data_IF_501567409261
#
_entry.id   IF_501567409261
#
_cell.length_a   1.000
_cell.length_b   1.000
_cell.length_c   1.000
_cell.angle_alpha   90.00
_cell.angle_beta   90.00
_cell.angle_gamma   90.00
#
_symmetry.space_group_name_H-M   'P 1'
#
loop_
_entity.id
_entity.type
_entity.pdbx_description
1 polymer ?
#
# COMPACT_ATOMS: atom_id res chain seq x y z
N UNK A 1 0.02 -14.68 20.61
CA UNK A 1 -1.40 -14.17 20.22
C UNK A 1 -2.40 -14.39 21.38
N UNK A 2 -1.75 -16.43 21.22
CA UNK A 2 -3.18 -16.82 21.84
C UNK A 2 -3.19 -16.39 23.43
N UNK A 3 -1.83 -16.30 24.03
CA UNK A 3 -1.30 -16.10 25.53
C UNK A 3 -2.07 -14.84 26.03
N UNK A 4 -2.20 -13.67 25.46
CA UNK A 4 -2.91 -12.61 25.54
C UNK A 4 -4.24 -12.74 25.67
N UNK A 5 -4.92 -13.29 24.91
CA UNK A 5 -6.21 -13.40 24.58
C UNK A 5 -6.57 -14.69 26.11
N UNK A 6 -5.82 -15.55 26.62
CA UNK A 6 -5.93 -16.15 27.45
C UNK A 6 -6.00 -15.68 28.96
N UNK A 7 -5.14 -14.66 29.16
CA UNK A 7 -4.54 -13.60 30.62
C UNK A 7 -5.35 -12.68 30.35
N UNK A 8 -5.92 -12.25 29.22
CA UNK A 8 -7.07 -10.44 28.84
C UNK A 8 -7.99 -11.05 28.32
N UNK A 9 -9.03 -11.92 28.57
CA UNK A 9 -9.91 -12.53 27.30
C UNK A 9 -10.98 -10.99 26.83
N UNK A 10 -10.81 -9.86 27.88
CA UNK A 10 -12.02 -8.58 27.39
C UNK A 10 -10.85 -7.96 26.29
N UNK A 11 -9.76 -7.90 26.70
CA UNK A 11 -8.49 -7.25 25.65
C UNK A 11 -8.64 -6.98 24.08
N UNK A 12 -8.35 -6.00 23.55
CA UNK A 12 -8.53 -5.77 22.36
C UNK A 12 -7.00 -6.06 21.49
N UNK A 13 -6.87 -7.03 21.00
CA UNK A 13 -5.42 -6.97 20.00
C UNK A 13 -5.56 -5.99 18.78
N UNK A 14 -4.73 -5.02 18.63
CA UNK A 14 -4.05 -4.29 17.98
C UNK A 14 -3.31 -4.40 16.89
N UNK A 15 -3.15 -4.38 16.04
CA UNK A 15 -1.74 -3.92 14.95
C UNK A 15 -1.78 -2.54 14.76
N UNK A 16 0.01 -2.85 14.66
CA UNK A 16 0.66 -1.20 14.52
C UNK A 16 -0.02 -0.86 12.73
N UNK A 17 -0.60 0.24 13.01
CA UNK A 17 -1.28 1.11 11.49
C UNK A 17 0.22 0.95 10.55
N UNK A 18 1.40 1.13 11.24
CA UNK A 18 2.78 0.99 10.26
C UNK A 18 3.07 -0.58 9.93
N UNK A 19 2.70 -1.13 10.91
CA UNK A 19 3.26 -2.66 9.76
C UNK A 19 1.99 -3.39 8.75
N UNK A 20 0.57 -2.63 9.31
CA UNK A 20 0.04 -2.84 7.86
C UNK A 20 -0.13 -2.57 6.61
N UNK A 21 0.44 -0.41 6.71
CA UNK A 21 0.53 -0.24 5.42
C UNK A 21 2.19 -0.74 5.10
N UNK A 22 3.41 -0.92 5.76
CA UNK A 22 4.34 -1.83 5.27
C UNK A 22 4.28 -3.19 4.79
N UNK A 23 3.18 -3.81 5.01
CA UNK A 23 2.91 -5.17 4.42
C UNK A 23 2.52 -4.95 3.22
N UNK A 24 2.31 -4.33 2.71
CA UNK A 24 1.21 -3.92 1.65
C UNK A 24 2.59 -2.79 0.66
N UNK A 25 2.99 -2.33 1.25
CA UNK A 25 3.86 -0.88 0.60
C UNK A 25 5.19 -2.13 0.09
N UNK A 26 5.87 -3.31 0.83
CA UNK A 26 6.29 -3.69 0.42
C UNK A 26 6.14 -4.62 -0.87
N UNK A 27 4.83 -5.45 -0.80
CA UNK A 27 4.37 -6.30 -1.55
C UNK A 27 4.30 -5.49 -3.03
N UNK A 28 3.97 -3.78 -3.03
CA UNK A 28 3.69 -3.23 -4.15
C UNK A 28 5.31 -2.89 -4.85
N UNK A 29 6.42 -2.62 -3.47
CA UNK A 29 7.58 -2.29 -4.31
C UNK A 29 8.36 -3.64 -4.80
N UNK A 30 7.91 -4.66 -4.38
CA UNK A 30 8.67 -5.99 -4.84
C UNK A 30 7.74 -6.63 -5.90
N UNK A 31 6.29 -5.97 -6.72
CA UNK A 31 6.07 -6.11 -7.60
C UNK A 31 6.53 -4.97 -8.80
N UNK A 32 6.98 -3.96 -8.32
CA UNK A 32 7.93 -2.97 -9.12
C UNK A 32 8.69 -3.46 -9.66
N UNK A 33 9.94 -4.20 -8.59
CA UNK A 33 11.65 -4.52 -8.91
C UNK A 33 10.93 -5.58 -9.77
N UNK A 34 10.22 -6.44 -9.62
CA UNK A 34 10.11 -7.68 -10.51
C UNK A 34 9.59 -7.25 -12.09
N UNK A 35 8.82 -6.66 -12.01
CA UNK A 35 8.46 -5.75 -13.38
C UNK A 35 9.54 -5.19 -13.62
N UNK A 36 10.41 -4.03 -13.04
CA UNK A 36 11.28 -2.96 -13.59
C UNK A 36 12.71 -4.21 -14.32
N UNK A 37 12.89 -5.35 -13.26
CA UNK A 37 13.59 -6.58 -13.59
C UNK A 37 13.22 -7.04 -15.54
N UNK A 38 12.08 -7.38 -15.59
CA UNK A 38 11.84 -8.05 -16.14
C UNK A 38 11.64 -6.76 -17.73
N UNK A 39 11.57 -5.64 -17.77
CA UNK A 39 11.54 -4.63 -18.78
C UNK A 39 12.70 -3.97 -18.37
N UNK A 40 13.67 -4.36 -19.14
CA UNK A 40 15.28 -3.87 -19.08
C UNK A 40 14.78 -1.81 -19.86
N UNK A 41 13.77 -1.92 -20.54
CA UNK A 41 13.65 -0.34 -21.21
C UNK A 41 13.16 0.50 -20.10
N UNK A 42 12.25 0.06 -19.36
CA UNK A 42 11.35 0.96 -17.79
C UNK A 42 12.40 0.95 -17.24
N UNK A 43 13.68 0.25 -16.85
CA UNK A 43 14.25 0.13 -15.72
C UNK A 43 14.66 1.52 -14.87
N UNK A 44 14.96 2.80 -15.35
CA UNK A 44 15.41 3.42 -14.69
C UNK A 44 14.51 4.61 -14.18
N UNK A 45 13.40 4.46 -15.38
CA UNK A 45 11.99 5.08 -14.76
C UNK A 45 11.66 4.45 -13.21
N UNK A 46 11.48 2.97 -13.10
CA UNK A 46 10.84 2.84 -12.43
C UNK A 46 12.45 2.96 -11.02
N UNK A 47 13.46 2.82 -11.32
CA UNK A 47 14.69 2.70 -10.32
C UNK A 47 14.34 4.09 -9.57
N UNK A 48 14.56 5.24 -10.38
CA UNK A 48 14.26 6.47 -10.06
C UNK A 48 13.18 6.95 -9.28
N UNK A 49 11.87 6.70 -9.66
CA UNK A 49 10.96 7.07 -9.31
C UNK A 49 9.61 5.91 -7.95
N UNK A 50 10.81 5.10 -7.91
CA UNK A 50 9.79 3.88 -6.90
C UNK A 50 9.32 4.67 -5.73
N UNK A 51 9.81 5.84 -5.31
CA UNK A 51 9.23 6.51 -4.13
C UNK A 51 7.74 7.00 -4.58
N UNK A 52 7.67 7.19 -5.57
CA UNK A 52 6.34 7.64 -6.00
C UNK A 52 5.19 7.40 -6.56
N UNK A 53 5.48 5.71 -6.47
CA UNK A 53 4.79 4.71 -6.17
C UNK A 53 4.25 4.30 -5.21
N UNK A 54 4.77 4.58 -3.71
CA UNK A 54 4.21 4.09 -2.29
C UNK A 54 3.71 5.41 -2.16
N UNK A 55 3.90 6.72 -2.40
CA UNK A 55 3.30 7.87 -2.31
C UNK A 55 1.77 7.68 -2.09
N UNK A 56 1.10 8.21 -1.31
CA UNK A 56 -0.34 8.44 -1.37
C UNK A 56 -1.11 9.21 -2.51
N UNK A 57 -1.97 8.50 -3.48
CA UNK A 57 -1.98 9.05 -4.63
C UNK A 57 -2.51 10.52 -4.63
N UNK A 58 -3.52 11.42 -3.34
CA UNK A 58 -3.69 12.76 -3.14
C UNK A 58 -2.62 13.63 -2.88
N UNK A 59 -1.49 12.52 -1.97
CA UNK A 59 -0.48 13.55 -2.38
C UNK A 59 0.81 13.89 -3.62
N UNK A 60 0.61 13.25 -4.49
CA UNK A 60 0.87 13.67 -5.92
C UNK A 60 0.35 14.56 -6.53
N UNK A 61 2.06 15.36 -6.78
CA UNK A 61 1.49 16.98 -7.32
C UNK A 61 1.53 16.58 -9.11
N UNK A 62 0.44 17.79 -9.47
CA UNK A 62 -0.53 17.50 -10.53
C UNK A 62 0.00 18.76 -11.52
N UNK A 63 0.56 19.37 -10.90
CA UNK A 63 0.63 20.82 -11.47
C UNK A 63 1.91 21.81 -11.46
N UNK A 64 3.10 21.23 -10.66
CA UNK A 64 4.46 21.11 -10.93
C UNK A 64 5.21 20.28 -11.69
N UNK A 65 5.37 21.17 -12.74
CA UNK A 65 6.68 20.38 -13.69
C UNK A 65 7.99 20.81 -13.63
N UNK A 66 8.62 19.52 -13.64
CA UNK A 66 10.34 19.31 -13.33
C UNK A 66 10.88 18.59 -14.69
N UNK A 67 12.25 19.63 -15.72
CA UNK A 67 12.89 18.62 -16.14
C UNK A 67 12.87 16.87 -15.65
N UNK A 68 12.53 15.90 -16.61
CA UNK A 68 13.06 14.39 -15.73
C UNK A 68 13.99 14.05 -17.17
N UNK A 69 15.58 13.58 -16.05
CA UNK A 69 16.13 12.89 -17.55
C UNK A 69 16.25 11.61 -17.88
N UNK A 70 15.02 10.86 -16.97
CA UNK A 70 14.42 9.80 -17.41
C UNK A 70 13.66 9.39 -18.59
N UNK A 71 12.45 10.79 -18.81
CA UNK A 71 11.56 11.00 -19.53
C UNK A 71 12.28 12.31 -20.72
N UNK A 72 13.06 12.60 -20.55
CA UNK A 72 13.57 13.39 -21.55
C UNK A 72 12.47 14.83 -21.67
N UNK A 73 11.99 15.48 -21.02
CA UNK A 73 10.95 16.00 -20.99
C UNK A 73 10.78 16.97 -19.41
N UNK A 74 9.55 17.94 -19.67
CA UNK A 74 9.21 18.04 -18.38
C UNK A 74 7.97 17.66 -18.27
N UNK A 75 7.80 16.81 -16.70
CA UNK A 75 6.75 16.32 -16.78
C UNK A 75 6.22 16.39 -15.30
N UNK A 76 5.02 16.01 -14.58
CA UNK A 76 4.57 15.93 -12.98
C UNK A 76 4.50 14.80 -12.51
N UNK A 77 4.60 14.67 -11.63
CA UNK A 77 5.07 13.59 -10.45
C UNK A 77 3.34 12.64 -11.19
N UNK A 78 2.62 13.06 -11.23
CA UNK A 78 1.18 12.53 -11.43
C UNK A 78 1.10 12.11 -12.96
N UNK A 79 2.10 12.32 -14.10
CA UNK A 79 2.24 12.07 -14.96
C UNK A 79 3.02 11.12 -15.42
N UNK A 80 4.18 11.00 -13.76
CA UNK A 80 5.08 10.13 -13.85
C UNK A 80 4.27 8.99 -14.21
N UNK A 81 3.56 8.69 -12.82
CA UNK A 81 2.59 7.80 -12.11
C UNK A 81 1.77 7.16 -13.27
N UNK A 82 0.70 8.07 -14.22
CA UNK A 82 -0.19 7.40 -15.05
C UNK A 82 0.77 6.79 -15.99
N UNK A 83 1.68 7.34 -16.49
CA UNK A 83 2.64 6.73 -17.54
C UNK A 83 3.03 5.22 -16.95
N UNK A 84 4.04 4.88 -15.39
CA UNK A 84 4.06 3.85 -15.20
C UNK A 84 3.00 2.99 -15.22
N UNK A 85 2.08 3.33 -14.56
CA UNK A 85 1.11 2.45 -14.20
C UNK A 85 0.13 1.82 -15.64
N UNK A 86 0.29 2.39 -16.61
CA UNK A 86 -0.36 2.38 -18.14
C UNK A 86 0.57 1.35 -18.68
N UNK A 87 1.96 0.60 -18.19
CA UNK A 87 2.62 -0.36 -18.94
C UNK A 87 2.20 -1.54 -18.48
N UNK A 88 1.50 -1.77 -17.23
CA UNK A 88 1.36 -3.23 -17.08
C UNK A 88 -0.21 -3.19 -16.12
N UNK A 89 -1.43 -3.54 -16.39
CA UNK A 89 -2.13 -3.78 -15.54
C UNK A 89 -2.13 -4.97 -14.27
N UNK A 90 -1.39 -5.73 -14.07
CA UNK A 90 -0.94 -6.36 -12.82
C UNK A 90 -0.43 -4.96 -11.87
N UNK A 91 0.67 -4.54 -12.22
CA UNK A 91 1.15 -3.53 -11.50
C UNK A 91 -0.14 -2.32 -11.01
N UNK A 92 -0.78 -1.83 -12.13
CA UNK A 92 -2.00 -0.56 -12.13
C UNK A 92 -3.27 -1.54 -10.19
N UNK A 93 -3.50 -2.88 -10.75
CA UNK A 93 -4.31 -3.17 -9.76
C UNK A 93 -3.65 -3.31 -8.21
N UNK A 94 -2.17 -3.83 -8.18
CA UNK A 94 -1.49 -3.72 -6.90
C UNK A 94 -1.49 -2.51 -6.90
N UNK A 95 -1.00 -1.56 -7.26
CA UNK A 95 -1.19 0.05 -6.75
C UNK A 95 -2.65 0.52 -6.40
N UNK A 96 -3.73 0.11 -7.54
CA UNK A 96 -5.07 0.90 -6.44
C UNK A 96 -5.25 -0.22 -5.55
N UNK A 97 -5.18 -1.67 -5.16
CA UNK A 97 -5.68 -1.95 -3.62
C UNK A 97 -4.31 -1.11 -2.52
N UNK A 98 -3.16 -1.07 -2.88
CA UNK A 98 -2.05 -0.54 -2.02
C UNK A 98 -2.56 0.49 -1.35
N UNK A 99 -3.28 1.34 -2.61
CA UNK A 99 -4.24 3.09 -1.96
C UNK A 99 -4.98 2.30 -1.71
N UNK A 100 -5.65 1.61 -1.66
CA UNK A 100 -7.43 1.52 -1.20
C UNK A 100 -7.07 1.00 0.18
N UNK A 101 -5.98 0.07 0.76
CA UNK A 101 -5.44 -0.45 2.12
C UNK A 101 -5.33 1.14 3.06
N UNK A 102 -4.35 1.61 2.07
CA UNK A 102 -3.66 3.21 2.88
C UNK A 102 -4.66 3.73 3.27
N UNK A 103 -5.61 4.04 2.65
CA UNK A 103 -6.83 5.24 2.62
C UNK A 103 -8.09 4.56 3.54
N UNK A 104 -8.19 2.97 3.56
CA UNK A 104 -9.18 2.84 4.70
C UNK A 104 -8.78 2.76 5.85
N UNK A 105 -6.70 2.77 6.29
CA UNK A 105 -6.26 3.20 7.90
C UNK A 105 -6.68 4.26 7.67
N UNK A 106 -6.31 5.45 6.93
CA UNK A 106 -5.96 6.97 7.07
C UNK A 106 -7.60 7.24 7.60
N UNK A 107 -8.34 6.97 6.74
CA UNK A 107 -9.77 7.30 7.37
C UNK A 107 -10.44 6.68 8.04
N UNK A 108 -9.83 5.36 9.06
CA UNK A 108 -10.46 4.53 9.73
C UNK A 108 -11.72 4.21 9.19
N UNK A 109 -12.07 4.20 7.91
CA UNK A 109 -12.51 3.13 7.33
C UNK A 109 -12.41 1.70 6.85
N UNK A 110 -13.89 1.00 8.15
CA UNK A 110 -13.75 -0.48 8.03
C UNK A 110 -14.06 -0.95 6.94
N UNK A 111 -15.37 -0.22 6.38
CA UNK A 111 -15.98 -0.69 4.70
C UNK A 111 -15.13 -0.64 3.72
N UNK A 112 -14.32 0.18 3.48
CA UNK A 112 -13.32 0.19 2.67
C UNK A 112 -12.69 -0.75 2.26
N UNK A 113 -11.69 -1.43 3.59
CA UNK A 113 -10.99 -2.44 4.13
C UNK A 113 -12.14 -3.75 3.81
N UNK A 114 -12.45 -3.83 4.45
CA UNK A 114 -13.32 -5.28 4.01
C UNK A 114 -13.69 -5.23 2.69
N UNK A 115 -14.60 -4.38 1.78
CA UNK A 115 -14.78 -4.14 0.66
C UNK A 115 -13.63 -4.65 -0.46
N UNK A 116 -12.18 -4.18 -0.22
CA UNK A 116 -11.18 -4.39 -0.39
C UNK A 116 -10.66 -5.63 -0.66
N UNK A 117 -10.67 -6.57 0.69
CA UNK A 117 -10.11 -7.81 0.84
C UNK A 117 -11.20 -8.87 0.47
N UNK A 118 -12.66 -8.52 0.28
CA UNK A 118 -13.30 -9.37 0.26
C UNK A 118 -13.96 -9.51 -1.76
N UNK A 119 -13.34 -8.94 -2.23
CA UNK A 119 -13.59 -8.49 -3.46
C UNK A 119 -12.18 -8.14 -4.63
N UNK A 120 -11.12 -8.82 -4.07
CA UNK A 120 -10.00 -8.34 -4.98
C UNK A 120 -9.89 -8.72 -6.42
N UNK A 121 -8.76 -8.23 -7.22
CA UNK A 121 -8.58 -7.94 -8.18
C UNK A 121 -8.20 -9.13 -8.77
N UNK A 122 -8.37 -10.43 -9.49
CA UNK A 122 -7.84 -11.23 -10.78
C UNK A 122 -6.41 -11.01 -11.03
N UNK A 123 -6.23 -9.77 -11.29
CA UNK A 123 -5.03 -9.21 -11.54
C UNK A 123 -4.22 -8.71 -11.01
N UNK A 124 -3.93 -8.86 -9.48
CA UNK A 124 -3.16 -8.89 -8.53
C UNK A 124 -1.94 -9.38 -8.88
N UNK A 125 -0.79 -8.57 -7.93
CA UNK A 125 0.40 -9.47 -8.18
C UNK A 125 0.35 -10.62 -7.15
N UNK A 126 1.63 -11.57 -7.86
CA UNK A 126 1.37 -12.45 -6.84
C UNK A 126 2.08 -12.19 -5.24
N UNK A 127 3.24 -10.95 -5.34
CA UNK A 127 3.58 -10.42 -4.10
C UNK A 127 2.43 -9.70 -3.21
N UNK A 128 1.05 -9.46 -3.96
CA UNK A 128 0.16 -8.24 -2.95
C UNK A 128 -0.83 -9.54 -2.39
N UNK A 129 -1.13 -10.41 -3.80
CA UNK A 129 -1.62 -11.76 -2.88
C UNK A 129 -1.49 -12.36 -1.80
N UNK A 130 -0.06 -12.61 -1.51
CA UNK A 130 0.39 -13.24 -0.60
C UNK A 130 0.45 -11.88 0.97
N UNK A 131 0.42 -10.93 0.67
CA UNK A 131 0.10 -9.75 1.57
C UNK A 131 -1.50 -9.89 1.60
N UNK A 132 -2.61 -9.80 1.07
CA UNK A 132 -3.81 -10.21 0.90
C UNK A 132 -4.24 -11.58 1.77
N UNK A 133 -3.83 -12.41 1.61
CA UNK A 133 -3.83 -13.78 2.45
C UNK A 133 -3.38 -12.95 3.66
N UNK A 134 -2.35 -12.53 4.30
CA UNK A 134 -1.89 -12.42 5.50
C UNK A 134 -3.00 -11.24 6.04
N UNK A 135 -3.53 -10.35 5.74
CA UNK A 135 -4.61 -9.20 5.95
C UNK A 135 -5.64 -9.84 6.20
N UNK A 136 -6.11 -10.89 5.49
CA UNK A 136 -7.44 -11.56 5.62
C UNK A 136 -7.40 -12.70 6.93
N UNK A 137 -6.16 -13.32 7.23
CA UNK A 137 -6.05 -14.03 8.21
C UNK A 137 -6.04 -13.26 9.64
N UNK A 138 -5.20 -11.54 9.30
CA UNK A 138 -5.58 -10.85 10.67
C UNK A 138 -6.59 -9.68 10.50
N UNK A 139 -7.43 -10.48 9.91
CA UNK A 139 -9.00 -9.46 9.96
C UNK A 139 -9.76 -8.88 10.55
N UNK A 140 -9.15 -9.30 11.90
CA UNK A 140 -9.83 -9.04 13.43
C UNK A 140 -8.73 -7.61 14.01
N UNK A 141 -8.03 -8.49 13.86
CA UNK A 141 -6.84 -7.32 14.46
C UNK A 141 -6.75 -6.10 13.52
N UNK A 142 -6.78 -5.99 12.46
CA UNK A 142 -6.53 -5.12 11.28
C UNK A 142 -8.17 -4.56 11.97
N UNK A 143 -9.50 -4.63 11.95
CA UNK A 143 -9.97 -4.26 12.59
C UNK A 143 -10.26 -3.28 13.56
N UNK A 144 -9.28 -3.85 14.63
CA UNK A 144 -9.49 -3.65 16.01
C UNK A 144 -8.38 -2.36 15.29
N UNK A 145 -7.69 -2.19 14.83
CA UNK A 145 -6.63 -1.10 14.93
C UNK A 145 -7.29 0.17 13.71
N UNK A 146 -8.16 -0.24 13.01
CA UNK A 146 -8.64 0.73 12.47
C UNK A 146 -9.98 1.68 13.31
N UNK A 147 -10.11 0.43 14.37
CA UNK A 147 -11.64 1.00 15.33
C UNK A 147 -11.27 1.86 16.28
N UNK A 148 -9.78 1.25 16.34
CA UNK A 148 -9.08 2.72 17.80
C UNK A 148 -8.29 3.45 17.65
N UNK A 149 -8.61 4.25 18.16
CA UNK A 149 -8.43 6.21 17.81
C UNK A 149 -6.74 5.88 18.27
N UNK A 150 -5.97 5.17 19.13
CA UNK A 150 -4.74 4.62 19.55
C UNK A 150 -3.52 4.69 18.30
N UNK A 151 -2.65 5.58 18.73
CA UNK A 151 -1.91 5.36 17.83
C UNK A 151 -0.05 4.89 18.77
N UNK A 152 0.65 4.43 18.26
CA UNK A 152 2.05 3.83 19.33
C UNK A 152 2.63 5.10 19.99
N UNK A 153 2.70 6.05 19.50
CA UNK A 153 3.14 7.14 20.27
C UNK A 153 1.94 7.74 21.67
N UNK A 154 0.85 7.62 21.57
CA UNK A 154 0.09 7.57 22.23
C UNK A 154 0.53 6.58 23.50
N UNK A 155 0.35 5.75 23.41
CA UNK A 155 0.88 4.30 24.40
C UNK A 155 2.39 4.51 24.89
N UNK A 156 3.18 5.00 24.29
CA UNK A 156 4.60 4.78 24.33
C UNK A 156 4.67 6.12 25.53
N UNK A 157 3.51 7.46 25.00
CA UNK A 157 3.43 8.30 26.09
C UNK A 157 2.70 8.25 27.61
N UNK A 158 2.41 7.20 27.60
CA UNK A 158 1.66 6.38 28.96
C UNK A 158 2.72 6.13 30.25
#
# INVERSE_FOLDING_TARGET
>A
MTLIKEVFPKAKIVLDKFHIVQLVSRALNKTRIRFMNQNKEFYNKFKHYWRLLLKAQEDLNATHYFYSNCFKKMISQQEIIDFLLALDPELKETYDFYQTVQQAIKLRNLEIFHHAIQHPSDLLSHEMKTALKTLTHYQDYVKNTIETPYTNGVLEGI
#
